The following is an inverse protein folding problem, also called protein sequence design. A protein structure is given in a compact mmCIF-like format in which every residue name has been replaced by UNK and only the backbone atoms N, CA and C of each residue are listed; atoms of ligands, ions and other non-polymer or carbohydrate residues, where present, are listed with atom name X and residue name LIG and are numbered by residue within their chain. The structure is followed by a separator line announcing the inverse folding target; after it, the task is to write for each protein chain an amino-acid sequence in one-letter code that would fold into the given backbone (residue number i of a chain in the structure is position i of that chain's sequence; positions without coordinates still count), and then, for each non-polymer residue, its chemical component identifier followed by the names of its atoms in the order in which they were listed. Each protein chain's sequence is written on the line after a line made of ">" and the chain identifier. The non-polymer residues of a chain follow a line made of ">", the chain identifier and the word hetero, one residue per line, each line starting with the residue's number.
data_IF_257497841279
#
_entry.id   IF_257497841279
#
_cell.length_a   1.000
_cell.length_b   1.000
_cell.length_c   1.000
_cell.angle_alpha   90.00
_cell.angle_beta   90.00
_cell.angle_gamma   90.00
#
_symmetry.space_group_name_H-M   'P 1'
#
loop_
_entity.id
_entity.type
_entity.pdbx_description
1 polymer ?
#
# COMPACT_ATOMS: atom_id res chain seq x y z
N UNK A 1 2.79 16.84 5.55
CA UNK A 1 2.35 15.38 4.92
C UNK A 1 2.60 14.08 5.43
N UNK A 2 3.72 13.61 5.04
CA UNK A 2 4.08 12.59 4.86
C UNK A 2 4.16 11.51 5.93
N UNK A 3 4.41 12.34 7.52
CA UNK A 3 4.16 11.87 8.50
C UNK A 3 2.88 11.50 9.12
N UNK A 4 2.09 12.35 8.77
CA UNK A 4 0.60 12.34 8.62
C UNK A 4 0.51 11.30 8.14
N UNK A 5 0.46 10.44 6.51
CA UNK A 5 0.27 9.04 6.11
C UNK A 5 0.62 8.06 6.83
N UNK A 6 1.72 7.83 7.29
CA UNK A 6 2.74 6.66 7.86
C UNK A 6 2.78 6.67 9.53
N UNK A 7 2.12 7.43 9.90
CA UNK A 7 1.82 7.20 11.27
C UNK A 7 0.89 6.32 11.22
N UNK A 8 0.67 5.11 12.60
CA UNK A 8 0.14 4.15 13.18
C UNK A 8 0.40 3.83 14.44
N UNK A 9 -0.84 3.07 15.17
CA UNK A 9 -0.48 2.41 16.46
C UNK A 9 0.87 1.56 16.60
N UNK A 10 0.78 0.71 15.42
CA UNK A 10 1.78 -0.15 15.52
C UNK A 10 3.23 0.07 15.24
N UNK A 11 3.30 1.01 15.11
CA UNK A 11 4.72 2.00 14.99
C UNK A 11 5.29 3.06 15.91
N UNK A 12 6.77 2.71 16.34
CA UNK A 12 6.47 3.79 17.50
C UNK A 12 7.21 4.98 16.88
N UNK A 13 7.02 6.18 17.86
CA UNK A 13 7.47 7.02 17.64
C UNK A 13 8.63 7.64 18.16
N UNK A 14 9.11 8.85 17.38
CA UNK A 14 10.81 8.70 17.41
C UNK A 14 11.01 8.66 19.22
N UNK A 15 10.06 8.77 20.40
CA UNK A 15 10.12 8.36 21.78
C UNK A 15 9.92 6.98 22.59
N UNK A 16 9.62 6.10 21.56
CA UNK A 16 9.41 4.79 21.79
C UNK A 16 7.75 4.41 22.06
N UNK A 17 7.24 5.83 22.14
CA UNK A 17 5.62 5.68 22.10
C UNK A 17 4.66 5.05 20.84
N UNK A 18 3.91 4.28 21.66
CA UNK A 18 3.19 3.81 20.36
C UNK A 18 1.14 4.60 21.05
N UNK A 19 0.98 5.06 19.55
CA UNK A 19 0.00 5.96 19.99
C UNK A 19 -1.45 5.82 19.53
N UNK A 20 -2.42 5.83 19.95
CA UNK A 20 -3.96 5.09 19.63
C UNK A 20 -4.07 6.16 18.46
N UNK A 21 -5.24 5.24 17.45
CA UNK A 21 -5.31 5.93 16.38
C UNK A 21 -6.09 7.17 16.27
N UNK A 22 -6.73 7.94 17.60
CA UNK A 22 -7.70 9.22 17.64
C UNK A 22 -6.27 10.10 18.22
N UNK A 23 -5.22 9.73 18.75
CA UNK A 23 -4.20 10.20 19.46
C UNK A 23 -3.67 10.86 18.22
N UNK A 24 -3.50 10.36 17.02
CA UNK A 24 -2.64 10.03 16.31
C UNK A 24 -3.51 11.57 15.16
N UNK A 25 -4.42 11.15 15.31
CA UNK A 25 -5.38 11.62 13.96
C UNK A 25 -5.47 13.17 14.57
N UNK A 26 -5.77 13.45 16.13
CA UNK A 26 -6.28 14.59 16.82
C UNK A 26 -4.65 15.81 16.96
N UNK A 27 -3.55 14.54 17.49
CA UNK A 27 -2.22 15.27 16.96
C UNK A 27 -1.89 15.79 15.16
N UNK A 28 -2.15 15.31 14.21
CA UNK A 28 -2.02 15.39 13.23
C UNK A 28 -2.74 17.11 12.96
N UNK A 29 -4.01 16.98 13.01
CA UNK A 29 -5.35 17.76 12.58
C UNK A 29 -4.92 19.19 13.20
N UNK A 30 -4.11 19.06 14.91
CA UNK A 30 -4.02 19.93 15.66
C UNK A 30 -2.66 21.04 15.15
N UNK A 31 -1.57 20.22 14.49
CA UNK A 31 -0.47 20.33 13.80
C UNK A 31 -0.89 21.46 12.56
N UNK A 32 -1.69 20.75 11.55
CA UNK A 32 -2.07 21.15 10.27
C UNK A 32 -2.83 22.74 11.01
N UNK A 33 -3.81 22.78 11.66
CA UNK A 33 -4.41 23.98 12.39
C UNK A 33 -3.72 24.95 12.85
N UNK A 34 -2.51 24.54 13.44
CA UNK A 34 -2.05 25.48 14.37
C UNK A 34 -0.82 26.12 13.37
N UNK A 35 -0.62 25.62 12.35
CA UNK A 35 0.69 25.78 10.91
C UNK A 35 -0.43 26.80 10.37
N UNK A 36 -1.83 26.37 10.16
CA UNK A 36 -2.39 27.57 9.07
C UNK A 36 -3.27 28.72 10.01
N UNK A 37 -2.99 28.25 10.95
CA UNK A 37 -3.18 29.54 11.80
C UNK A 37 -2.13 30.72 12.04
N UNK A 38 -0.97 30.24 12.14
CA UNK A 38 -0.13 30.98 12.71
C UNK A 38 0.94 32.07 11.22
N UNK A 39 0.39 31.08 9.65
CA UNK A 39 0.34 31.50 9.15
C UNK A 39 -0.49 32.32 8.30
N UNK A 40 -1.87 32.74 9.27
CA UNK A 40 -2.98 32.88 8.00
C UNK A 40 -3.27 32.83 6.94
N UNK A 41 -3.10 31.07 6.95
CA UNK A 41 -3.95 30.29 5.61
C UNK A 41 -5.09 30.16 6.19
N UNK A 42 -5.95 30.69 6.05
CA UNK A 42 -7.55 30.21 6.83
C UNK A 42 -8.22 29.42 5.35
N UNK A 43 -7.80 30.00 4.29
CA UNK A 43 -8.47 28.92 2.99
C UNK A 43 -8.35 27.47 2.97
N UNK A 44 -6.72 27.68 3.39
CA UNK A 44 -6.14 26.11 2.98
C UNK A 44 -6.52 25.44 4.11
N UNK A 45 -6.19 25.99 5.03
CA UNK A 45 -7.55 25.27 6.36
C UNK A 45 -8.43 25.00 5.72
N UNK A 46 -9.46 25.30 5.21
CA UNK A 46 -10.61 25.26 4.64
C UNK A 46 -10.80 23.98 3.90
N UNK A 47 -9.97 23.96 3.02
CA UNK A 47 -9.58 22.70 1.82
C UNK A 47 -8.97 21.76 2.18
N UNK A 48 -8.37 21.91 3.42
CA UNK A 48 -7.56 20.68 4.20
C UNK A 48 -8.27 19.85 5.13
N UNK A 49 -9.45 20.72 5.38
CA UNK A 49 -10.26 20.14 6.43
C UNK A 49 -11.08 19.54 5.37
N UNK A 50 -11.79 19.66 4.47
CA UNK A 50 -12.79 18.88 3.29
C UNK A 50 -12.25 17.93 3.08
N UNK A 51 -11.27 17.90 2.28
CA UNK A 51 -10.48 17.32 1.58
C UNK A 51 -9.94 16.06 2.27
N UNK A 52 -9.01 16.31 3.55
CA UNK A 52 -8.30 15.07 3.78
C UNK A 52 -8.36 15.14 5.57
N UNK A 53 -8.65 16.12 6.18
CA UNK A 53 -8.19 16.15 7.79
C UNK A 53 -10.03 16.03 8.35
N UNK A 54 -11.12 16.03 7.23
CA UNK A 54 -12.39 15.56 8.03
C UNK A 54 -12.37 14.14 8.25
N UNK A 55 -12.99 13.11 9.68
CA UNK A 55 -13.17 11.96 9.73
C UNK A 55 -13.17 11.23 8.67
N UNK A 56 -14.31 11.65 7.69
CA UNK A 56 -14.81 10.63 7.07
C UNK A 56 -13.76 10.30 5.81
N UNK A 57 -12.70 11.26 5.58
CA UNK A 57 -11.76 11.63 4.63
C UNK A 57 -10.56 10.74 5.41
N UNK A 58 -9.84 11.06 6.74
CA UNK A 58 -9.50 10.57 7.38
C UNK A 58 -9.02 9.01 7.06
N UNK A 59 -9.77 8.42 6.74
CA UNK A 59 -9.67 6.66 7.25
C UNK A 59 -9.06 6.43 5.29
N UNK A 60 -9.87 7.34 4.34
CA UNK A 60 -9.12 7.16 3.12
C UNK A 60 -8.00 7.28 2.80
N UNK A 61 -7.29 7.99 3.63
CA UNK A 61 -5.79 7.90 3.08
C UNK A 61 -4.54 8.05 3.88
N UNK A 62 -5.17 8.28 5.42
CA UNK A 62 -4.15 7.70 6.75
C UNK A 62 -4.17 6.70 7.17
N UNK A 63 -2.90 6.03 7.37
CA UNK A 63 -2.90 4.59 7.99
C UNK A 63 -3.46 3.97 9.15
N UNK A 64 -3.58 5.42 9.84
CA UNK A 64 -3.58 4.98 11.53
C UNK A 64 -5.18 4.59 11.61
N UNK A 65 -6.16 4.44 11.25
CA UNK A 65 -7.49 3.76 11.01
C UNK A 65 -7.47 2.01 11.42
N UNK A 66 -6.23 1.52 10.59
CA UNK A 66 -6.16 0.49 10.21
C UNK A 66 -5.37 -0.38 11.49
N UNK A 67 -6.18 0.05 12.67
CA UNK A 67 -5.08 -0.42 14.31
C UNK A 67 -4.56 -1.48 13.86
N UNK A 68 -5.17 -3.00 13.39
CA UNK A 68 -4.85 -4.33 13.47
C UNK A 68 -3.94 -4.60 12.41
N UNK A 69 -3.06 -3.84 11.22
CA UNK A 69 -2.57 -4.26 10.29
C UNK A 69 -2.26 -3.24 9.28
N UNK A 70 -0.14 -3.50 9.40
CA UNK A 70 -0.15 -2.08 8.28
C UNK A 70 0.25 -3.10 7.08
N UNK A 71 -0.19 -1.95 6.19
CA UNK A 71 0.15 -1.79 4.66
C UNK A 71 1.70 -2.03 4.24
N UNK A 72 1.99 -3.20 4.40
CA UNK A 72 3.40 -3.26 4.06
C UNK A 72 3.77 -2.41 2.60
N UNK A 73 2.04 -2.55 1.40
CA UNK A 73 2.90 -2.41 0.19
C UNK A 73 1.58 -0.69 0.04
N UNK A 74 2.56 0.37 -0.79
CA UNK A 74 1.41 1.00 -1.56
C UNK A 74 0.55 0.75 -2.21
N UNK A 75 -0.95 0.85 -2.04
CA UNK A 75 -1.53 0.17 -3.36
C UNK A 75 -0.97 1.07 -4.32
N UNK A 76 -0.70 2.46 -4.97
CA UNK A 76 -0.18 2.87 -5.70
C UNK A 76 0.88 2.37 -6.49
N UNK A 77 1.91 1.54 -5.53
CA UNK A 77 3.11 0.67 -6.41
C UNK A 77 2.29 -0.47 -7.39
N UNK A 78 1.28 -1.30 -6.47
CA UNK A 78 0.57 -2.26 -7.55
C UNK A 78 0.28 -1.55 -8.20
N UNK A 79 -0.87 -0.54 -8.72
CA UNK A 79 -1.61 -0.05 -9.44
C UNK A 79 -0.27 0.40 -10.83
N UNK A 80 0.69 0.79 -10.39
CA UNK A 80 1.48 0.82 -11.27
C UNK A 80 2.05 -0.10 -11.80
N UNK A 81 2.28 -0.84 -11.41
CA UNK A 81 3.23 -2.17 -11.56
C UNK A 81 2.28 -3.00 -12.34
N UNK A 82 0.51 -2.83 -12.18
CA UNK A 82 -0.04 -3.25 -13.29
C UNK A 82 -0.27 -2.69 -14.08
N UNK A 83 -0.18 -1.02 -14.30
CA UNK A 83 -0.15 -0.68 -15.34
C UNK A 83 1.09 -0.52 -16.33
N UNK A 84 2.19 -0.59 -16.17
CA UNK A 84 3.51 -1.36 -16.41
C UNK A 84 3.47 -2.26 -17.34
N UNK A 85 2.71 -3.34 -16.89
CA UNK A 85 2.60 -4.57 -17.32
C UNK A 85 1.26 -4.38 -18.68
N UNK A 86 0.63 -3.76 -18.18
CA UNK A 86 -0.27 -3.93 -19.39
C UNK A 86 0.21 -2.73 -20.33
N UNK A 87 0.89 -1.44 -20.16
CA UNK A 87 1.33 -0.66 -21.28
C UNK A 87 1.88 -1.71 -22.10
N UNK A 88 2.77 -2.36 -21.50
CA UNK A 88 4.10 -3.39 -22.09
C UNK A 88 3.38 -4.32 -22.74
N UNK A 89 2.63 -5.35 -22.24
CA UNK A 89 2.37 -6.45 -22.74
C UNK A 89 1.03 -6.38 -23.78
N UNK A 90 -0.46 -5.21 -23.59
CA UNK A 90 -1.68 -5.10 -24.04
C UNK A 90 -1.46 -4.18 -25.12
N UNK A 91 -0.89 -2.78 -24.55
CA UNK A 91 -1.15 -1.50 -25.09
C UNK A 91 -0.09 -0.81 -25.78
N UNK A 92 1.33 -2.21 -26.14
CA UNK A 92 2.61 -1.78 -27.07
C UNK A 92 2.10 -0.97 -28.44
N UNK A 93 1.38 -1.11 -29.18
CA UNK A 93 1.02 -0.54 -30.35
C UNK A 93 0.38 0.64 -30.06
N UNK A 94 -0.16 1.04 -29.26
CA UNK A 94 -0.98 1.98 -29.63
C UNK A 94 -0.92 3.18 -28.57
N UNK A 95 -0.21 4.23 -29.29
CA UNK A 95 -0.32 5.38 -28.97
C UNK A 95 -1.14 6.31 -28.42
N UNK A 96 -1.51 6.71 -27.00
CA UNK A 96 -2.58 6.96 -26.41
C UNK A 96 -3.96 6.58 -26.80
N UNK A 97 -3.99 5.55 -26.61
CA UNK A 97 -5.48 4.69 -27.01
C UNK A 97 -6.51 5.18 -26.10
N UNK A 98 -7.66 5.45 -26.40
CA UNK A 98 -8.80 5.86 -26.06
C UNK A 98 -9.30 5.17 -24.64
N UNK A 99 -10.24 5.81 -23.91
CA UNK A 99 -10.64 5.07 -23.01
C UNK A 99 -11.25 3.63 -22.67
N UNK A 100 -12.01 3.60 -24.60
CA UNK A 100 -13.27 2.50 -24.32
C UNK A 100 -11.83 1.43 -24.88
N UNK A 101 -11.21 2.13 -25.81
CA UNK A 101 -10.17 0.81 -26.14
C UNK A 101 -9.47 0.29 -24.94
N UNK A 102 -8.91 0.84 -24.10
CA UNK A 102 -8.14 0.58 -22.89
C UNK A 102 -9.46 -0.33 -21.86
N UNK A 103 -10.08 0.15 -21.83
CA UNK A 103 -11.75 -0.78 -21.15
C UNK A 103 -11.36 -2.27 -21.54
N UNK A 104 -11.98 -1.89 -23.14
CA UNK A 104 -11.95 -3.61 -24.15
C UNK A 104 -10.79 -4.63 -24.30
N UNK A 105 -9.40 -3.86 -23.88
CA UNK A 105 -8.33 -4.92 -23.91
C UNK A 105 -8.53 -5.20 -22.31
N UNK A 106 -8.45 -4.41 -21.24
CA UNK A 106 -8.34 -4.94 -20.26
C UNK A 106 -9.20 -6.07 -19.91
N UNK A 107 -11.24 -5.81 -20.48
CA UNK A 107 -11.97 -7.07 -19.86
C UNK A 107 -11.48 -8.27 -20.71
N UNK A 108 -11.07 -7.99 -22.02
CA UNK A 108 -11.08 -9.39 -22.85
C UNK A 108 -9.63 -9.83 -23.07
N UNK A 109 -8.87 -9.25 -23.46
CA UNK A 109 -7.48 -9.77 -23.03
C UNK A 109 -6.99 -9.78 -21.66
N UNK A 110 -6.85 -8.82 -21.16
CA UNK A 110 -5.57 -8.70 -19.43
C UNK A 110 -6.38 -9.74 -18.81
N UNK A 111 -7.65 -9.96 -18.62
CA UNK A 111 -8.42 -10.83 -17.56
C UNK A 111 -8.07 -11.98 -17.90
N UNK A 112 -8.54 -12.21 -19.24
CA UNK A 112 -8.83 -13.32 -19.84
C UNK A 112 -6.92 -14.41 -19.94
N UNK A 113 -5.97 -13.22 -20.10
CA UNK A 113 -4.57 -13.41 -19.56
C UNK A 113 -4.15 -14.03 -18.19
N UNK A 114 -4.65 -13.29 -17.49
CA UNK A 114 -4.39 -14.12 -16.07
C UNK A 114 -5.28 -14.77 -15.44
N UNK A 115 -6.55 -14.91 -16.05
CA UNK A 115 -7.39 -16.32 -15.76
C UNK A 115 -6.63 -17.63 -16.19
N UNK A 116 -6.10 -17.41 -17.32
CA UNK A 116 -5.73 -18.83 -17.77
C UNK A 116 -3.99 -18.86 -17.26
N UNK A 117 -3.22 -18.13 -16.90
CA UNK A 117 -2.13 -18.29 -15.93
C UNK A 117 -2.52 -18.46 -14.69
N UNK A 118 -3.47 -18.09 -13.91
CA UNK A 118 -4.11 -19.13 -12.78
C UNK A 118 -4.27 -20.09 -12.72
N UNK A 119 -5.11 -20.75 -14.12
CA UNK A 119 -5.71 -22.35 -14.41
C UNK A 119 -4.22 -22.80 -14.22
N UNK A 120 -3.07 -22.08 -14.98
CA UNK A 120 -1.74 -23.16 -15.33
C UNK A 120 -1.35 -23.57 -14.02
N UNK A 121 -1.56 -22.08 -13.03
CA UNK A 121 -0.94 -22.44 -11.84
C UNK A 121 -1.52 -23.23 -10.62
N UNK A 122 -2.40 -23.29 -10.75
CA UNK A 122 -3.32 -24.64 -10.26
C UNK A 122 -3.59 -26.03 -10.27
N UNK A 123 -3.54 -25.86 -12.29
CA UNK A 123 -3.46 -27.40 -12.89
C UNK A 123 -1.93 -27.56 -12.35
N UNK A 124 -0.96 -26.93 -11.92
CA UNK A 124 0.36 -27.25 -11.09
C UNK A 124 1.41 -27.27 -12.75
N UNK A 125 1.00 -26.99 -13.96
CA UNK A 125 2.04 -26.15 -14.86
C UNK A 125 3.01 -25.45 -14.82
N UNK A 126 2.35 -24.41 -14.35
CA UNK A 126 3.30 -23.02 -13.79
C UNK A 126 2.84 -23.01 -12.54
N UNK A 127 4.46 -22.35 -11.74
CA UNK A 127 4.88 -22.03 -10.17
C UNK A 127 5.17 -20.59 -10.39
N UNK A 128 4.42 -19.93 -9.14
CA UNK A 128 4.38 -18.50 -9.53
C UNK A 128 6.08 -17.51 -9.30
N UNK A 129 6.43 -16.76 -10.11
CA UNK A 129 7.88 -16.69 -10.49
C UNK A 129 8.56 -16.51 -9.00
N UNK A 130 7.98 -15.81 -8.06
CA UNK A 130 8.79 -15.83 -6.49
C UNK A 130 8.94 -16.97 -5.84
N UNK A 131 8.28 -17.97 -6.36
CA UNK A 131 9.19 -19.23 -5.64
C UNK A 131 10.60 -19.70 -5.42
N UNK A 132 11.21 -19.52 -6.81
CA UNK A 132 11.99 -19.57 -7.24
C UNK A 132 12.82 -18.87 -6.10
N UNK A 133 12.95 -17.54 -6.08
CA UNK A 133 13.73 -16.62 -5.06
C UNK A 133 13.25 -17.00 -3.57
N UNK A 134 12.50 -17.46 -3.33
CA UNK A 134 11.86 -17.83 -2.19
C UNK A 134 12.54 -18.88 -1.65
N UNK A 135 12.96 -19.88 -2.41
CA UNK A 135 13.04 -21.60 -2.00
C UNK A 135 14.88 -21.33 -2.00
N UNK A 136 15.53 -20.35 -2.72
CA UNK A 136 16.80 -19.87 -2.76
C UNK A 136 17.13 -19.55 -1.72
N UNK A 137 16.60 -18.34 -1.11
CA UNK A 137 16.77 -17.73 0.17
C UNK A 137 16.24 -18.37 1.32
N UNK A 138 15.18 -19.32 1.68
CA UNK A 138 14.88 -20.60 2.22
C UNK A 138 15.91 -21.40 2.54
N UNK A 139 16.63 -21.78 1.69
CA UNK A 139 17.83 -22.65 1.43
C UNK A 139 19.00 -21.99 2.17
N UNK A 140 19.49 -20.85 2.02
CA UNK A 140 21.03 -19.90 2.19
C UNK A 140 20.32 -20.25 4.26
N UNK A 141 19.17 -19.59 4.63
CA UNK A 141 18.54 -19.10 5.71
C UNK A 141 18.70 -20.49 6.65
N UNK A 142 17.65 -21.77 6.08
CA UNK A 142 18.05 -22.84 6.71
C UNK A 142 19.43 -23.41 7.43
N UNK A 143 20.21 -23.31 6.57
CA UNK A 143 21.93 -23.75 7.01
C UNK A 143 22.79 -22.55 7.61
N UNK A 144 22.07 -21.28 7.65
CA UNK A 144 22.57 -20.29 8.79
C UNK A 144 22.49 -20.74 10.45
N UNK A 145 23.25 -21.06 11.22
CA UNK A 145 23.06 -21.37 12.65
C UNK A 145 22.13 -20.05 13.49
N UNK A 146 21.37 -20.92 14.15
CA UNK A 146 20.43 -19.59 14.99
C UNK A 146 21.30 -18.98 15.77
N UNK A 147 21.17 -17.92 15.89
CA UNK A 147 22.08 -17.57 16.47
C UNK A 147 21.26 -16.89 17.80
N UNK A 148 20.03 -16.24 17.78
CA UNK A 148 19.00 -16.08 18.69
C UNK A 148 17.92 -16.80 18.92
N UNK A 149 17.06 -16.69 19.78
CA UNK A 149 15.39 -16.66 20.34
C UNK A 149 15.07 -15.66 19.38
N UNK A 150 14.11 -16.01 18.39
CA UNK A 150 13.37 -15.92 17.48
C UNK A 150 11.84 -16.35 18.25
N UNK A 151 11.39 -15.29 18.94
CA UNK A 151 9.80 -15.20 19.17
C UNK A 151 8.85 -14.98 17.96
N UNK A 152 8.47 -15.88 17.39
CA UNK A 152 7.67 -15.89 16.30
C UNK A 152 6.32 -16.37 16.22
N UNK A 153 5.68 -16.81 17.57
CA UNK A 153 5.03 -17.16 18.04
C UNK A 153 3.69 -15.68 18.81
N UNK A 154 3.09 -15.35 17.65
CA UNK A 154 2.13 -14.24 17.98
C UNK A 154 1.40 -15.12 18.99
N UNK A 155 1.10 -15.30 20.20
CA UNK A 155 -0.19 -15.93 21.06
C UNK A 155 -1.40 -15.23 20.51
N UNK A 156 -2.10 -15.99 19.99
CA UNK A 156 -3.54 -15.84 19.32
C UNK A 156 -4.21 -15.59 21.34
#
# INVERSE_FOLDING_TARGET
>A
MDKHLHQHPLIPTSEENFLSKDDIYKASVQEIYSFCKDNSLILLWQYLWTEWYCESKWSLWARSPCEGMISVLKTTMFIEGHWKTIKRDFLYKFFRPRMDLVAFILMKQAVVHQLRKLQQIYNKREKPDWVKDFKSKWKSLSKQPISNEYITDVKN
#
